data_IF_559834343268
#
_entry.id   IF_559834343268
#
_cell.length_a   1.000
_cell.length_b   1.000
_cell.length_c   1.000
_cell.angle_alpha   90.00
_cell.angle_beta   90.00
_cell.angle_gamma   90.00
#
_symmetry.space_group_name_H-M   'P 1'
#
loop_
_entity.id
_entity.type
_entity.pdbx_description
1 polymer ?
#
# COMPACT_ATOMS: atom_id res chain seq x y z
N UNK A 1 23.78 24.24 -10.42
CA UNK A 1 21.94 24.61 -9.95
C UNK A 1 21.31 25.80 -8.48
N UNK A 2 20.93 27.01 -8.79
CA UNK A 2 20.64 27.91 -7.56
C UNK A 2 19.59 26.79 -6.82
N UNK A 3 19.33 25.90 -6.75
CA UNK A 3 18.46 25.13 -5.73
C UNK A 3 18.76 23.77 -5.34
N UNK A 4 19.98 23.17 -5.92
CA UNK A 4 20.61 21.89 -5.52
C UNK A 4 22.15 22.35 -5.82
N UNK A 5 22.93 21.31 -4.82
CA UNK A 5 24.41 21.52 -4.53
C UNK A 5 24.51 19.69 -4.27
N UNK A 6 25.60 19.27 -4.82
CA UNK A 6 26.06 17.89 -4.78
C UNK A 6 27.21 17.92 -4.14
N UNK A 7 27.20 17.41 -2.85
CA UNK A 7 27.81 17.43 -1.60
C UNK A 7 28.25 15.92 -0.56
N UNK A 8 29.46 15.82 -0.77
CA UNK A 8 29.91 14.36 -0.14
C UNK A 8 29.39 14.10 1.31
N UNK A 9 29.11 14.96 2.66
CA UNK A 9 28.53 14.79 3.50
C UNK A 9 27.69 15.88 3.69
N UNK A 10 26.32 15.79 4.32
CA UNK A 10 25.76 16.58 4.57
C UNK A 10 25.70 17.35 5.98
N UNK A 11 26.01 18.81 5.79
CA UNK A 11 26.93 19.47 6.92
C UNK A 11 25.65 20.83 7.00
N UNK A 12 25.46 21.30 7.39
CA UNK A 12 25.51 22.84 7.65
C UNK A 12 23.59 23.06 7.29
N UNK A 13 22.84 22.18 7.46
CA UNK A 13 21.49 22.35 7.04
C UNK A 13 20.86 22.56 8.62
N UNK A 14 19.37 23.68 8.38
CA UNK A 14 18.33 23.85 9.55
C UNK A 14 17.47 22.36 9.93
N UNK A 15 17.12 22.07 8.81
CA UNK A 15 16.14 20.79 8.61
C UNK A 15 16.19 19.81 7.89
N UNK A 16 15.62 18.32 8.57
CA UNK A 16 15.70 17.13 7.27
C UNK A 16 14.35 16.86 6.72
N UNK A 17 14.32 16.36 5.80
CA UNK A 17 13.18 15.81 5.32
C UNK A 17 13.47 14.45 4.42
N UNK A 18 13.57 13.13 4.72
CA UNK A 18 13.77 11.98 4.37
C UNK A 18 12.90 11.05 4.68
N UNK A 19 12.99 10.43 3.41
CA UNK A 19 11.94 8.98 2.82
C UNK A 19 13.13 7.83 2.70
N UNK A 20 12.42 6.82 2.86
CA UNK A 20 13.32 5.45 2.83
C UNK A 20 12.70 3.98 3.17
N UNK A 21 13.17 3.26 2.74
CA UNK A 21 12.69 2.07 3.46
C UNK A 21 12.40 1.90 5.32
N UNK A 22 11.44 1.16 5.83
CA UNK A 22 11.61 0.85 7.25
C UNK A 22 13.19 0.20 7.62
N UNK A 23 14.17 0.26 7.20
CA UNK A 23 15.32 -0.40 7.01
C UNK A 23 16.31 1.16 7.77
N UNK A 24 15.97 1.54 6.24
CA UNK A 24 16.75 3.09 6.02
C UNK A 24 16.10 4.34 7.38
N UNK A 25 15.10 4.14 7.30
CA UNK A 25 14.16 4.72 8.43
C UNK A 25 15.08 5.03 9.87
N UNK A 26 15.05 3.61 9.96
CA UNK A 26 16.02 3.39 11.21
C UNK A 26 17.25 3.98 11.85
N UNK A 27 18.16 4.27 10.04
CA UNK A 27 19.26 4.99 10.11
C UNK A 27 19.01 6.71 9.98
N UNK A 28 18.33 6.64 9.73
CA UNK A 28 17.53 8.15 9.63
C UNK A 28 17.69 8.64 11.13
N UNK A 29 16.54 7.93 11.51
CA UNK A 29 16.15 8.62 13.26
C UNK A 29 17.37 8.62 14.02
N UNK A 30 18.78 7.79 13.54
CA UNK A 30 19.67 7.87 14.49
C UNK A 30 20.58 9.14 14.10
N UNK A 31 20.68 9.02 12.98
CA UNK A 31 21.47 10.34 12.40
C UNK A 31 21.03 11.60 12.80
N UNK A 32 19.62 12.22 12.25
CA UNK A 32 19.00 13.28 11.88
C UNK A 32 18.01 13.61 12.88
N UNK A 33 17.77 12.58 13.98
CA UNK A 33 16.37 12.51 15.36
C UNK A 33 16.92 13.68 15.91
N UNK A 34 17.93 14.12 16.26
CA UNK A 34 18.69 15.62 16.61
C UNK A 34 18.19 17.01 16.81
N UNK A 35 17.90 16.79 15.40
CA UNK A 35 17.41 17.93 14.13
C UNK A 35 15.96 18.33 13.69
N UNK A 36 15.13 19.30 14.16
CA UNK A 36 13.66 18.99 13.33
C UNK A 36 13.76 18.14 12.14
N UNK A 37 12.88 17.49 12.01
CA UNK A 37 12.66 16.58 11.37
C UNK A 37 11.24 15.91 10.34
N UNK A 38 11.47 15.58 9.33
CA UNK A 38 10.13 14.36 8.78
C UNK A 38 10.88 13.36 8.24
N UNK A 39 10.76 12.61 9.00
CA UNK A 39 11.58 10.93 8.04
C UNK A 39 10.20 9.92 7.95
N UNK A 40 10.10 9.69 7.11
CA UNK A 40 9.38 9.09 6.22
C UNK A 40 9.79 7.44 5.98
N UNK A 41 8.92 6.68 6.53
CA UNK A 41 9.15 4.85 6.42
C UNK A 41 8.45 4.37 5.22
N UNK A 42 8.47 3.42 4.89
CA UNK A 42 7.52 2.64 3.54
C UNK A 42 5.76 2.20 4.72
N UNK A 43 5.25 2.74 3.34
CA UNK A 43 3.40 2.40 4.18
C UNK A 43 2.67 1.93 2.92
N UNK A 44 1.89 1.29 3.43
CA UNK A 44 1.11 0.64 2.01
C UNK A 44 -0.25 1.09 1.87
N UNK A 45 -1.18 0.74 0.60
CA UNK A 45 -2.49 1.34 0.65
C UNK A 45 -3.47 -0.26 1.13
N UNK A 46 -4.57 -0.07 2.03
CA UNK A 46 -4.97 -1.73 2.46
C UNK A 46 -6.62 -0.96 1.69
N UNK A 47 -7.28 -2.36 1.00
CA UNK A 47 -8.37 -2.19 0.72
C UNK A 47 -8.85 -2.94 1.55
N UNK A 48 -10.58 -2.35 2.02
CA UNK A 48 -11.94 -3.29 2.84
C UNK A 48 -12.45 -3.39 1.90
N UNK A 49 -13.22 -4.89 2.05
CA UNK A 49 -14.04 -5.32 1.23
C UNK A 49 -15.32 -6.05 2.10
N UNK A 50 -16.65 -5.37 1.49
CA UNK A 50 -17.73 -5.77 2.48
C UNK A 50 -18.15 -7.08 2.03
N UNK A 51 -17.86 -7.58 0.41
CA UNK A 51 -18.66 -8.98 -0.35
C UNK A 51 -19.60 -8.32 -1.29
N UNK A 52 -20.58 -6.94 -1.07
CA UNK A 52 -21.30 -6.71 -1.66
C UNK A 52 -20.91 -5.86 -2.47
N UNK A 53 -19.88 -5.36 -2.62
CA UNK A 53 -19.48 -4.51 -3.99
C UNK A 53 -20.04 -5.25 -5.59
N UNK A 54 -20.01 -4.17 -6.02
CA UNK A 54 -20.55 -4.25 -7.71
C UNK A 54 -19.31 -4.91 -8.77
N UNK A 55 -19.90 -5.41 -9.76
CA UNK A 55 -18.42 -5.67 -10.55
C UNK A 55 -17.64 -4.73 -11.14
N UNK A 56 -18.17 -3.38 -11.14
CA UNK A 56 -17.47 -2.08 -11.48
C UNK A 56 -16.90 -1.57 -10.44
N UNK A 57 -16.94 -1.56 -9.34
CA UNK A 57 -16.27 -1.75 -8.08
C UNK A 57 -15.11 -1.95 -7.61
N UNK A 58 -15.38 -3.41 -7.98
CA UNK A 58 -14.37 -4.29 -7.98
C UNK A 58 -13.14 -4.26 -8.98
N UNK A 59 -13.43 -3.82 -10.51
CA UNK A 59 -12.87 -3.89 -11.57
C UNK A 59 -12.33 -2.19 -11.31
N UNK A 60 -12.66 -1.62 -10.63
CA UNK A 60 -12.02 0.06 -9.78
C UNK A 60 -10.74 -0.78 -8.69
N UNK A 61 -11.36 -0.97 -7.85
CA UNK A 61 -9.99 -1.89 -7.28
C UNK A 61 -8.89 -2.14 -7.82
N UNK A 62 -8.88 -3.02 -8.72
CA UNK A 62 -7.70 -3.60 -9.82
C UNK A 62 -6.75 -2.24 -10.12
N UNK A 63 -7.85 -1.16 -10.59
CA UNK A 63 -6.62 -0.42 -10.85
C UNK A 63 -5.79 0.22 -9.53
N UNK A 64 -6.39 0.24 -8.25
CA UNK A 64 -5.52 0.51 -7.14
C UNK A 64 -4.39 -0.91 -6.80
N UNK A 65 -4.73 -1.92 -7.20
CA UNK A 65 -3.70 -3.34 -7.19
C UNK A 65 -2.60 -3.46 -8.18
N UNK A 66 -3.01 -2.58 -9.50
CA UNK A 66 -2.23 -3.19 -10.51
C UNK A 66 -1.42 -1.50 -11.07
N UNK A 67 -2.10 -0.59 -11.38
CA UNK A 67 -1.40 0.74 -11.99
C UNK A 67 0.19 0.81 -11.04
N UNK A 68 0.92 1.36 -11.76
CA UNK A 68 2.20 1.15 -11.42
C UNK A 68 2.89 -0.01 -11.07
N UNK A 69 2.13 -0.67 -11.81
CA UNK A 69 2.51 -2.07 -11.09
C UNK A 69 3.19 -2.98 -10.07
N UNK A 70 2.06 -1.89 -8.94
CA UNK A 70 1.74 -2.59 -7.59
C UNK A 70 3.34 -2.07 -6.52
N UNK A 71 3.75 -1.34 -7.43
CA UNK A 71 5.43 -0.60 -6.85
C UNK A 71 5.08 0.69 -5.92
N UNK A 72 3.89 0.92 -5.80
CA UNK A 72 3.46 2.41 -5.28
C UNK A 72 3.26 2.41 -3.94
N UNK A 73 3.36 3.59 -2.50
CA UNK A 73 2.91 3.16 -1.30
C UNK A 73 1.47 2.96 -1.11
N UNK A 74 0.76 3.92 -2.40
CA UNK A 74 -0.74 3.82 -2.90
C UNK A 74 -0.97 2.56 -3.32
N UNK A 75 -0.55 1.36 -3.56
CA UNK A 75 -0.62 0.40 -4.54
C UNK A 75 -1.81 -0.73 -3.28
N UNK A 76 -2.65 -1.07 -3.25
CA UNK A 76 -3.55 -2.10 -2.49
C UNK A 76 -2.65 -3.28 -2.48
N UNK A 77 -1.34 -3.05 -1.64
CA UNK A 77 -1.18 -4.96 -0.51
C UNK A 77 -1.85 -5.62 0.18
N UNK A 78 -3.12 -5.31 0.55
CA UNK A 78 -3.61 -6.00 1.65
C UNK A 78 -5.20 -5.79 1.51
N UNK A 79 -5.86 -6.66 1.58
CA UNK A 79 -7.26 -7.17 1.73
C UNK A 79 -8.06 -7.14 3.08
N UNK A 80 -9.08 -6.55 3.78
CA UNK A 80 -9.38 -6.65 4.74
C UNK A 80 -10.79 -7.04 4.05
N UNK A 81 -10.90 -8.47 4.34
CA UNK A 81 -12.39 -8.55 3.73
C UNK A 81 -13.03 -9.94 4.75
N UNK A 82 -14.47 -9.90 4.36
CA UNK A 82 -15.70 -11.08 5.07
C UNK A 82 -14.74 -12.39 5.15
N UNK A 83 -15.17 -13.69 6.25
CA UNK A 83 -14.95 -14.27 6.04
C UNK A 83 -15.27 -15.36 4.73
N UNK A 84 -16.66 -14.92 4.33
CA UNK A 84 -17.33 -15.83 3.17
C UNK A 84 -17.18 -14.78 1.96
N UNK A 85 -16.43 -14.48 1.48
CA UNK A 85 -15.65 -13.66 0.63
C UNK A 85 -15.95 -14.84 -0.73
N UNK A 86 -16.32 -14.35 -1.73
CA UNK A 86 -16.45 -15.28 -2.66
C UNK A 86 -15.63 -15.07 -3.64
N UNK A 87 -14.09 -14.92 -3.20
CA UNK A 87 -12.65 -14.69 -4.27
C UNK A 87 -12.99 -15.42 -5.82
N UNK A 88 -13.61 -15.92 -6.16
CA UNK A 88 -13.71 -16.61 -7.41
C UNK A 88 -13.90 -15.56 -8.57
N UNK A 89 -15.08 -14.84 -7.73
CA UNK A 89 -15.69 -13.20 -8.33
C UNK A 89 -14.46 -12.12 -8.59
N UNK A 90 -14.32 -12.47 -7.43
CA UNK A 90 -13.04 -10.89 -7.47
C UNK A 90 -11.85 -11.56 -8.72
N UNK A 91 -11.36 -12.58 -8.19
CA UNK A 91 -10.25 -12.94 -8.88
C UNK A 91 -10.37 -12.76 -10.52
N UNK A 92 -11.74 -13.01 -10.81
CA UNK A 92 -11.74 -13.26 -12.44
C UNK A 92 -12.12 -11.96 -13.13
N UNK A 93 -12.81 -11.10 -12.28
CA UNK A 93 -13.13 -9.96 -12.52
C UNK A 93 -11.75 -9.12 -12.64
N UNK A 94 -10.52 -9.08 -11.66
CA UNK A 94 -9.34 -8.77 -12.30
C UNK A 94 -8.47 -9.31 -13.38
N UNK A 95 -8.70 -10.43 -13.24
CA UNK A 95 -8.41 -11.36 -14.70
C UNK A 95 -8.76 -10.60 -16.02
N UNK A 96 -9.83 -10.77 -16.22
CA UNK A 96 -10.31 -9.36 -17.65
C UNK A 96 -10.07 -8.23 -17.37
N UNK A 97 -9.91 -7.51 -16.38
CA UNK A 97 -9.42 -5.93 -16.21
C UNK A 97 -7.84 -5.78 -16.56
N UNK A 98 -7.39 -7.01 -16.08
CA UNK A 98 -5.43 -6.32 -16.07
C UNK A 98 -4.77 -7.47 -16.54
N UNK A 99 -5.03 -8.62 -17.33
CA UNK A 99 -4.48 -9.49 -17.63
C UNK A 99 -2.99 -8.62 -18.71
N UNK A 100 -3.24 -7.78 -19.19
CA UNK A 100 -2.32 -6.69 -19.66
C UNK A 100 -0.67 -6.93 -19.05
N UNK A 101 -1.02 -6.70 -17.24
CA UNK A 101 0.10 -6.53 -17.21
C UNK A 101 0.75 -7.64 -16.94
N UNK A 102 0.40 -9.02 -17.45
CA UNK A 102 1.20 -10.38 -17.20
C UNK A 102 2.45 -10.20 -18.52
N UNK A 103 1.85 -9.77 -19.16
CA UNK A 103 2.63 -9.24 -20.92
C UNK A 103 4.37 -8.44 -20.32
N UNK A 104 4.41 -7.50 -19.31
CA UNK A 104 5.21 -7.19 -19.10
C UNK A 104 6.17 -7.93 -18.20
N UNK A 105 7.30 -8.29 -19.13
CA UNK A 105 8.60 -9.08 -18.63
C UNK A 105 9.07 -8.66 -17.35
N UNK A 106 9.31 -7.67 -16.47
CA UNK A 106 9.90 -7.37 -15.12
C UNK A 106 8.50 -7.76 -14.14
N UNK A 107 7.23 -7.93 -14.83
CA UNK A 107 6.24 -7.89 -13.61
C UNK A 107 6.10 -9.40 -13.65
N UNK A 108 6.05 -10.11 -14.87
CA UNK A 108 5.96 -11.26 -14.94
C UNK A 108 7.04 -12.25 -14.27
N UNK A 109 8.48 -11.73 -14.53
CA UNK A 109 9.35 -12.06 -13.76
C UNK A 109 9.41 -12.48 -12.18
N UNK A 110 8.36 -11.15 -11.59
CA UNK A 110 8.00 -11.01 -10.00
C UNK A 110 6.96 -12.26 -9.73
N UNK A 111 5.99 -12.28 -10.76
CA UNK A 111 5.45 -13.33 -10.59
C UNK A 111 5.59 -15.00 -10.46
N UNK A 112 6.05 -15.22 -11.37
CA UNK A 112 6.84 -16.25 -11.61
C UNK A 112 7.64 -16.69 -10.18
N UNK A 113 8.76 -15.81 -10.18
CA UNK A 113 9.55 -15.96 -8.89
C UNK A 113 9.07 -16.16 -7.80
N UNK A 114 7.66 -15.45 -7.36
CA UNK A 114 6.97 -15.53 -6.38
C UNK A 114 5.65 -16.73 -6.41
N UNK A 115 5.32 -17.72 -7.56
CA UNK A 115 4.85 -18.69 -7.38
C UNK A 115 5.66 -19.73 -7.25
N UNK A 116 6.88 -19.65 -7.91
CA UNK A 116 8.33 -20.81 -7.18
C UNK A 116 8.17 -21.25 -5.68
N UNK A 117 8.41 -19.59 -5.06
CA UNK A 117 8.91 -19.80 -3.51
C UNK A 117 7.55 -19.77 -2.64
N UNK A 118 6.47 -19.66 -3.49
CA UNK A 118 5.27 -20.29 -2.17
C UNK A 118 4.91 -22.08 -2.74
N UNK A 119 5.18 -22.28 -3.92
CA UNK A 119 5.01 -23.85 -3.99
C UNK A 119 6.14 -24.44 -3.31
N UNK A 120 7.56 -23.89 -3.44
CA UNK A 120 8.42 -25.11 -2.65
C UNK A 120 8.17 -24.82 -0.68
N UNK A 121 7.59 -23.26 -0.61
CA UNK A 121 7.14 -23.24 1.23
C UNK A 121 5.62 -23.81 1.36
N UNK A 122 4.95 -24.96 0.35
CA UNK A 122 4.20 -25.00 0.39
C UNK A 122 2.86 -24.13 0.97
N UNK A 123 3.40 -22.74 1.15
CA UNK A 123 2.45 -21.95 1.06
C UNK A 123 1.09 -22.20 0.57
N UNK A 124 -0.25 -21.80 1.22
CA UNK A 124 -1.53 -21.62 0.52
C UNK A 124 -1.70 -20.62 -0.13
N UNK A 125 -2.12 -20.20 -1.13
CA UNK A 125 -2.55 -18.75 -2.37
C UNK A 125 -3.56 -19.68 -2.92
N UNK A 126 -4.02 -18.45 -3.63
CA UNK A 126 -5.13 -17.91 -4.58
C UNK A 126 -4.31 -17.30 -5.73
N UNK A 127 -4.53 -17.97 -7.18
CA UNK A 127 -3.63 -17.34 -8.35
C UNK A 127 -4.94 -16.77 -9.81
N UNK A 128 -5.03 -15.67 -10.02
CA UNK A 128 -5.74 -15.26 -11.05
C UNK A 128 -5.16 -14.06 -11.80
N UNK A 129 -4.57 -15.27 -13.12
CA UNK A 129 -3.71 -14.63 -14.09
C UNK A 129 -2.26 -13.91 -14.09
N UNK A 130 -1.89 -12.91 -13.05
CA UNK A 130 -1.18 -12.15 -13.63
C UNK A 130 -0.74 -11.82 -11.56
N UNK A 131 -1.86 -12.26 -10.17
CA UNK A 131 -1.98 -11.64 -9.06
C UNK A 131 -2.06 -13.22 -8.08
N UNK A 132 -1.07 -13.11 -7.40
CA UNK A 132 -1.03 -14.01 -6.65
C UNK A 132 -1.53 -13.14 -5.31
N UNK A 133 -2.83 -13.91 -4.82
CA UNK A 133 -3.44 -13.31 -3.03
C UNK A 133 -3.02 -14.99 -2.37
N UNK A 134 -2.65 -14.03 -0.95
CA UNK A 134 -2.67 -15.33 -0.25
C UNK A 134 -2.88 -14.43 1.20
N UNK A 135 -3.41 -15.68 2.67
CA UNK A 135 -3.49 -14.91 3.82
C UNK A 135 -2.27 -14.72 4.33
N UNK A 136 -2.20 -13.42 5.11
CA UNK A 136 -1.12 -13.08 5.54
C UNK A 136 -1.28 -11.85 6.42
N UNK A 137 -0.51 -11.66 7.61
CA UNK A 137 -0.60 -10.49 8.40
C UNK A 137 0.38 -9.47 7.96
N UNK A 138 1.24 -9.66 7.57
CA UNK A 138 1.96 -8.35 7.15
C UNK A 138 1.08 -7.65 5.74
N UNK A 139 0.65 -6.14 5.99
CA UNK A 139 0.00 -5.28 5.03
C UNK A 139 1.00 -5.36 3.88
N UNK A 140 2.57 -5.26 4.14
CA UNK A 140 3.51 -5.27 2.31
C UNK A 140 3.42 -6.39 2.19
N UNK A 141 3.29 -6.56 0.61
CA UNK A 141 3.62 -7.18 0.24
C UNK A 141 4.36 -7.49 -1.39
N UNK A 142 4.65 -8.90 -1.54
CA UNK A 142 5.57 -8.67 -3.04
C UNK A 142 5.18 -7.88 -4.25
N UNK A 143 5.47 -7.52 -5.13
CA UNK A 143 4.91 -7.27 -6.59
C UNK A 143 4.52 -8.37 -6.73
N UNK A 144 3.17 -8.17 -7.40
CA UNK A 144 2.73 -9.15 -7.93
C UNK A 144 1.94 -10.50 -6.93
N UNK A 145 1.94 -9.97 -6.02
CA UNK A 145 0.87 -10.31 -4.44
C UNK A 145 0.24 -9.28 -4.18
N UNK A 146 -0.70 -9.91 -3.21
CA UNK A 146 -2.03 -9.25 -2.21
C UNK A 146 -1.94 -10.16 -1.30
N UNK A 147 -1.82 -9.30 -0.03
CA UNK A 147 -2.15 -10.08 1.58
C UNK A 147 -3.69 -10.29 1.32
N UNK A 148 -4.41 -10.60 2.24
CA UNK A 148 -5.63 -10.65 2.74
C UNK A 148 -5.85 -11.03 3.92
N UNK A 149 -6.58 -10.59 5.31
CA UNK A 149 -7.04 -11.09 6.51
C UNK A 149 -8.92 -10.82 6.34
N UNK A 150 -9.20 -12.05 7.00
CA UNK A 150 -10.37 -11.53 7.43
C UNK A 150 -11.20 -10.78 8.67
N UNK A 151 -12.16 -9.97 8.38
CA UNK A 151 -12.73 -9.13 9.86
C UNK A 151 -14.21 -9.39 9.98
N UNK A 152 -14.52 -9.85 11.69
CA UNK A 152 -15.34 -10.50 12.21
C UNK A 152 -16.45 -8.83 12.73
N UNK A 153 -16.28 -7.79 12.70
CA UNK A 153 -16.95 -6.89 13.00
C UNK A 153 -16.50 -5.76 12.35
N UNK A 154 -17.41 -4.84 12.30
CA UNK A 154 -17.03 -3.20 11.74
C UNK A 154 -15.74 -2.65 12.83
N UNK A 155 -16.55 -3.03 14.35
CA UNK A 155 -15.55 -2.79 15.55
C UNK A 155 -14.34 -2.92 14.93
N UNK A 156 -13.83 -4.38 15.26
CA UNK A 156 -12.50 -4.88 15.18
C UNK A 156 -12.01 -4.16 13.59
N UNK A 157 -12.71 -4.18 13.33
CA UNK A 157 -11.93 -3.18 11.61
C UNK A 157 -11.69 -2.37 11.82
N UNK A 158 -12.32 -0.84 13.00
CA UNK A 158 -11.63 0.07 13.01
C UNK A 158 -10.50 0.38 13.84
N UNK A 159 -10.60 -0.60 14.65
CA UNK A 159 -9.68 -0.95 15.69
C UNK A 159 -8.19 -1.46 14.79
N UNK A 160 -8.17 -2.16 13.95
CA UNK A 160 -7.56 -3.05 13.36
C UNK A 160 -6.72 -1.71 12.47
N UNK A 161 -7.29 -0.82 11.85
CA UNK A 161 -6.84 -0.19 11.00
C UNK A 161 -6.35 1.13 12.18
N UNK A 162 -6.31 1.40 12.93
CA UNK A 162 -6.20 2.60 13.91
C UNK A 162 -4.76 2.15 14.66
N UNK A 163 -4.86 0.91 14.94
CA UNK A 163 -3.34 0.58 15.60
C UNK A 163 -2.70 0.18 14.47
N UNK A 164 -2.76 -0.20 13.41
CA UNK A 164 -2.14 0.14 12.01
C UNK A 164 -1.36 1.43 11.42
N UNK A 165 -2.32 2.13 11.88
CA UNK A 165 -2.15 3.90 11.06
C UNK A 165 -1.04 3.83 10.75
N UNK A 166 -0.08 3.74 10.93
CA UNK A 166 1.27 4.10 11.18
C UNK A 166 2.25 3.70 9.74
N UNK A 167 1.49 2.18 9.58
CA UNK A 167 1.77 1.50 8.22
C UNK A 167 0.86 1.24 6.92
N UNK A 168 -0.26 2.92 7.23
CA UNK A 168 -0.85 2.73 6.39
C UNK A 168 -1.17 3.97 5.54
N UNK A 169 -0.94 3.52 4.07
CA UNK A 169 -0.76 4.95 3.48
C UNK A 169 -2.20 5.46 3.20
N UNK A 170 -2.87 4.72 2.53
CA UNK A 170 -4.62 4.74 2.63
C UNK A 170 -5.38 3.78 2.58
N UNK A 171 -6.30 4.11 2.86
CA UNK A 171 -8.00 2.95 2.94
C UNK A 171 -8.53 3.26 1.68
N UNK A 172 -8.92 2.14 0.94
CA UNK A 172 -9.72 2.01 -0.10
C UNK A 172 -11.39 1.39 0.44
N UNK A 173 -12.09 1.67 0.27
CA UNK A 173 -13.70 1.05 0.34
C UNK A 173 -14.55 1.70 -0.40
N UNK A 174 -15.88 1.07 -0.16
CA UNK A 174 -17.20 1.05 -0.61
C UNK A 174 -17.83 1.54 0.42
N UNK A 175 -18.12 1.50 1.44
CA UNK A 175 -18.73 2.17 2.61
C UNK A 175 -17.16 2.99 3.52
N UNK A 176 -18.32 3.64 4.20
CA UNK A 176 -17.51 4.68 5.16
C UNK A 176 -17.32 3.66 6.48
N UNK A 177 -16.24 4.04 6.90
CA UNK A 177 -15.51 3.19 7.75
C UNK A 177 -15.66 4.93 8.77
N UNK A 178 -16.41 4.74 10.35
CA UNK A 178 -16.44 5.44 11.03
C UNK A 178 -14.63 5.98 11.84
N UNK A 179 -13.95 7.19 11.65
CA UNK A 179 -13.25 7.09 12.62
C UNK A 179 -11.69 7.26 11.57
N UNK A 180 -12.04 6.86 10.50
CA UNK A 180 -11.39 6.65 8.73
C UNK A 180 -11.37 7.22 8.09
N UNK A 181 -10.55 8.06 7.45
CA UNK A 181 -10.27 8.75 6.05
C UNK A 181 -10.54 7.45 5.15
N UNK A 182 -11.50 7.13 3.86
CA UNK A 182 -11.51 6.29 3.10
C UNK A 182 -11.04 6.78 1.95
N UNK A 183 -10.74 6.46 0.77
CA UNK A 183 -11.14 6.55 -1.03
C UNK A 183 -11.99 5.39 -1.28
N UNK A 184 -12.56 6.00 -2.54
CA UNK A 184 -13.09 4.98 -3.17
C UNK A 184 -12.09 4.23 -4.24
N UNK A 185 -12.87 2.80 -4.59
CA UNK A 185 -12.26 2.16 -5.19
C UNK A 185 -11.85 2.30 -6.61
N UNK A 186 -10.13 2.47 -7.02
CA UNK A 186 -9.92 3.34 -8.48
C UNK A 186 -9.41 4.60 -8.03
N UNK A 187 -9.20 5.22 -6.81
CA UNK A 187 -8.99 6.59 -6.28
C UNK A 187 -7.73 6.49 -5.58
N UNK A 188 -7.17 5.46 -5.06
CA UNK A 188 -5.84 5.50 -4.24
C UNK A 188 -4.94 6.29 -4.99
N UNK A 189 -4.35 6.71 -6.17
CA UNK A 189 -3.34 7.13 -6.47
C UNK A 189 -3.96 8.77 -6.85
N UNK A 190 -4.93 8.87 -6.51
CA UNK A 190 -5.62 10.09 -6.63
C UNK A 190 -5.02 11.01 -4.80
N UNK A 191 -4.83 11.38 -4.81
CA UNK A 191 -4.33 12.17 -3.08
C UNK A 191 -5.20 13.65 -2.67
N UNK A 192 -5.76 14.09 -1.92
CA UNK A 192 -6.51 15.51 -1.87
C UNK A 192 -4.88 16.01 -1.68
N UNK A 193 -5.10 16.97 -1.20
CA UNK A 193 -3.90 18.34 -1.36
C UNK A 193 -3.63 18.57 -0.21
N UNK A 194 -4.22 17.84 1.15
CA UNK A 194 -4.09 17.80 2.42
C UNK A 194 -3.59 16.27 2.79
N UNK A 195 -3.22 15.61 2.08
CA UNK A 195 -3.22 14.04 2.11
C UNK A 195 -1.63 13.82 2.03
N UNK A 196 -1.44 14.15 3.01
CA UNK A 196 0.38 14.22 3.41
C UNK A 196 0.24 12.50 3.78
N UNK A 197 1.66 12.02 3.55
CA UNK A 197 2.26 10.00 3.50
C UNK A 197 2.03 9.66 4.52
N UNK A 198 2.23 10.85 5.77
CA UNK A 198 2.33 10.63 7.49
C UNK A 198 1.58 11.13 7.81
N UNK A 199 0.33 12.02 7.41
CA UNK A 199 -0.09 13.02 7.79
C UNK A 199 0.49 14.37 8.76
N UNK A 200 1.84 14.30 8.58
CA UNK A 200 2.43 15.46 9.03
C UNK A 200 2.45 16.70 7.96
N UNK A 201 1.86 17.76 8.04
CA UNK A 201 1.89 18.79 7.28
C UNK A 201 3.20 19.52 6.87
N UNK A 202 3.52 19.03 5.52
CA UNK A 202 4.83 19.57 5.12
C UNK A 202 5.08 21.00 5.13
N UNK A 203 3.85 21.47 5.22
CA UNK A 203 4.02 22.70 4.72
C UNK A 203 4.21 24.01 5.31
N UNK A 204 3.58 23.60 6.92
CA UNK A 204 3.35 24.10 8.42
C UNK A 204 4.94 23.51 8.92
N UNK A 205 5.31 22.53 8.48
CA UNK A 205 6.97 21.78 9.09
C UNK A 205 7.88 23.24 8.42
N UNK A 206 7.87 23.18 6.95
CA UNK A 206 8.37 24.34 6.29
C UNK A 206 8.63 25.58 6.98
N UNK A 207 7.05 25.78 7.03
CA UNK A 207 7.50 27.38 7.50
C UNK A 207 7.47 27.70 9.19
N UNK A 208 8.25 26.64 9.83
CA UNK A 208 8.80 26.65 11.06
C UNK A 208 10.35 26.58 11.38
N UNK A 209 11.17 26.27 10.20
CA UNK A 209 12.57 26.32 10.03
C UNK A 209 12.86 28.16 9.43
#
# INVERSE_FOLDING_TARGET
SQYFEIIERLKDFDAVIATGSNNTSKYFEYYFGKYPHIIRANRNAIAVLTGKETDEEIKNLGADIFEYFGLGCRNVSMCLVPQDLNWERYLNIWHEGYKQYAQHNKYKNNFDHNVSLFILNKTKYMISGSLIVKEDPSIASRISSMHYQCYDTQKGLTVYLTDNKDLIQCVVSSDEIEGIDTFRFGHAQQPKINDYADGVDTMNFLTTI
#
